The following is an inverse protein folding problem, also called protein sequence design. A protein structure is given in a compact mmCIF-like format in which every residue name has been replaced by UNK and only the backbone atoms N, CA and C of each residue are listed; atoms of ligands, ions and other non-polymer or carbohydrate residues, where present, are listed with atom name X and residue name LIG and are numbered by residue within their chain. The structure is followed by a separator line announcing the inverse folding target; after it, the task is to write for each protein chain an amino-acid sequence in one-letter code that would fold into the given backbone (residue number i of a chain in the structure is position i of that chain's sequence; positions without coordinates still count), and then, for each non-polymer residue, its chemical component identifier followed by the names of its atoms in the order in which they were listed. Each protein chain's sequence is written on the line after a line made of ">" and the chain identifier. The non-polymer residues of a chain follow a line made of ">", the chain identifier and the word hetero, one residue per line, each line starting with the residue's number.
data_IF_733752595548
#
_entry.id   IF_733752595548
#
_cell.length_a   1.000
_cell.length_b   1.000
_cell.length_c   1.000
_cell.angle_alpha   90.00
_cell.angle_beta   90.00
_cell.angle_gamma   90.00
#
_symmetry.space_group_name_H-M   'P 1'
#
loop_
_entity.id
_entity.type
_entity.pdbx_description
1 polymer ?
#
# COMPACT_ATOMS: atom_id res chain seq x y z
N UNK A 1 9.28 -25.90 -4.33
CA UNK A 1 9.49 -24.67 -3.99
C UNK A 1 10.01 -23.93 -4.49
N UNK A 2 9.75 -23.03 -5.05
CA UNK A 2 10.03 -22.05 -6.17
C UNK A 2 9.82 -20.50 -5.09
N UNK A 3 10.89 -20.15 -4.65
CA UNK A 3 10.59 -18.76 -3.72
C UNK A 3 10.76 -17.72 -4.89
N UNK A 4 9.42 -16.91 -5.11
CA UNK A 4 8.82 -15.69 -4.99
C UNK A 4 9.81 -14.72 -4.81
N UNK A 5 11.02 -14.77 -5.63
CA UNK A 5 12.10 -13.45 -5.50
C UNK A 5 11.12 -12.09 -5.00
N UNK A 6 11.50 -11.68 -3.44
CA UNK A 6 11.07 -10.34 -3.02
C UNK A 6 11.35 -9.44 -4.45
N UNK A 7 10.56 -8.39 -4.29
CA UNK A 7 10.22 -7.14 -5.25
C UNK A 7 11.28 -6.52 -4.46
N UNK A 8 12.65 -6.44 -5.41
CA UNK A 8 13.99 -5.68 -5.19
C UNK A 8 13.33 -3.87 -5.49
N UNK A 9 12.86 -3.34 -4.74
CA UNK A 9 12.61 -1.94 -5.00
C UNK A 9 14.52 -1.43 -4.80
N UNK A 10 14.35 -0.63 -5.27
CA UNK A 10 15.63 -0.06 -5.92
C UNK A 10 15.51 1.38 -4.32
N UNK A 11 16.16 0.64 -3.21
CA UNK A 11 16.24 1.72 -2.15
C UNK A 11 16.78 2.84 -2.60
N UNK A 12 17.49 3.37 -3.76
CA UNK A 12 17.70 4.87 -3.91
C UNK A 12 16.92 5.90 -4.73
N UNK A 13 15.60 5.07 -5.02
CA UNK A 13 14.77 6.09 -4.81
C UNK A 13 13.33 5.62 -4.03
N UNK A 14 13.30 6.29 -2.94
CA UNK A 14 12.12 5.80 -1.98
C UNK A 14 11.09 7.22 -2.29
N UNK A 15 9.99 7.12 -2.56
CA UNK A 15 8.76 8.00 -3.05
C UNK A 15 8.48 9.28 -1.55
N UNK A 16 9.05 9.98 -2.13
CA UNK A 16 8.50 11.48 -1.67
C UNK A 16 7.22 11.42 -1.04
N UNK A 17 6.45 11.59 0.13
CA UNK A 17 5.28 12.23 0.37
C UNK A 17 5.21 13.49 0.79
N UNK A 18 4.95 14.02 -0.69
CA UNK A 18 4.69 16.00 -0.35
C UNK A 18 3.33 16.11 0.16
N UNK A 19 3.01 17.35 0.43
CA UNK A 19 2.22 18.22 1.03
C UNK A 19 1.82 18.16 2.24
N UNK A 20 3.08 17.73 3.16
CA UNK A 20 2.95 17.61 4.33
C UNK A 20 3.91 18.88 5.06
N UNK A 21 4.35 19.31 6.29
CA UNK A 21 5.70 19.73 6.67
C UNK A 21 6.59 18.47 5.76
N UNK A 22 7.43 19.36 6.06
CA UNK A 22 9.00 18.38 5.33
C UNK A 22 9.51 17.09 6.26
N UNK A 23 9.36 16.07 5.93
CA UNK A 23 10.36 14.75 6.67
C UNK A 23 9.26 14.63 7.64
N UNK A 24 7.88 14.95 7.97
CA UNK A 24 7.22 14.61 8.96
C UNK A 24 6.62 12.95 8.71
N UNK A 25 5.39 13.22 7.40
CA UNK A 25 5.06 12.18 7.31
C UNK A 25 6.04 10.85 6.78
N UNK A 26 6.95 10.58 6.04
CA UNK A 26 7.90 9.83 6.20
C UNK A 26 8.66 10.14 6.99
N UNK A 27 9.28 10.31 7.83
CA UNK A 27 9.81 10.10 9.19
C UNK A 27 9.24 9.15 10.02
N UNK A 28 8.00 9.47 10.37
CA UNK A 28 6.88 9.12 10.95
C UNK A 28 6.71 7.31 10.20
N UNK A 29 6.59 7.50 9.25
CA UNK A 29 6.36 5.93 8.27
C UNK A 29 8.02 4.93 8.54
N UNK A 30 8.86 6.10 8.51
CA UNK A 30 10.01 5.00 8.28
C UNK A 30 10.01 4.53 9.78
N UNK A 31 10.31 5.46 10.67
CA UNK A 31 10.24 5.02 12.16
C UNK A 31 9.48 4.19 13.00
N UNK A 32 8.28 3.75 12.04
CA UNK A 32 6.95 2.91 12.75
C UNK A 32 6.11 3.82 13.58
N UNK A 33 6.12 4.64 13.55
CA UNK A 33 5.59 5.91 14.43
C UNK A 33 3.49 6.02 14.00
N UNK A 34 3.16 6.35 15.13
CA UNK A 34 2.00 6.75 14.64
C UNK A 34 1.89 7.83 14.64
N UNK A 35 0.87 8.53 13.51
CA UNK A 35 0.61 9.93 12.93
C UNK A 35 -1.06 9.97 12.28
N UNK A 36 -1.44 11.31 12.57
CA UNK A 36 -2.96 11.75 12.16
C UNK A 36 -2.30 12.56 11.64
N UNK A 37 -2.87 12.95 10.25
CA UNK A 37 -2.89 13.94 8.90
C UNK A 37 -4.24 13.85 8.56
N UNK A 38 -4.59 15.70 8.20
CA UNK A 38 -5.42 15.74 7.02
C UNK A 38 -5.59 15.28 6.00
N UNK A 39 -6.51 14.96 4.85
CA UNK A 39 -6.38 14.53 3.69
C UNK A 39 -6.61 15.24 3.46
N UNK A 40 -5.09 15.66 2.10
CA UNK A 40 -5.40 16.76 1.05
C UNK A 40 -6.22 16.77 0.43
N UNK A 41 -7.38 17.67 0.22
CA UNK A 41 -8.71 17.56 -0.48
C UNK A 41 -8.40 18.05 -2.58
N UNK A 42 -7.47 17.57 -2.68
CA UNK A 42 -6.83 17.55 -3.95
C UNK A 42 -6.67 16.21 -4.87
N UNK A 43 -7.35 16.61 -6.27
CA UNK A 43 -7.13 15.24 -7.30
C UNK A 43 -5.59 15.40 -8.04
N UNK A 44 -5.01 14.27 -8.61
CA UNK A 44 -4.19 13.99 -9.30
C UNK A 44 -4.52 12.71 -10.22
N UNK A 45 -3.70 13.69 -11.33
CA UNK A 45 -3.64 12.63 -12.58
C UNK A 45 -2.63 11.99 -12.50
N UNK A 46 -2.53 10.07 -12.45
CA UNK A 46 -2.34 9.53 -12.36
C UNK A 46 -1.47 8.86 -13.84
N UNK A 47 -0.58 8.07 -14.56
CA UNK A 47 -0.21 7.44 -15.28
C UNK A 47 -1.05 6.88 -16.03
N UNK A 48 -1.57 6.73 -17.37
CA UNK A 48 -2.74 6.61 -17.99
C UNK A 48 -3.66 7.06 -18.27
N UNK A 49 -4.10 8.70 -17.68
CA UNK A 49 -4.47 9.42 -17.58
C UNK A 49 -6.14 9.00 -16.16
N UNK A 50 -5.50 8.62 -15.64
CA UNK A 50 -6.59 7.90 -14.73
C UNK A 50 -6.50 8.63 -13.21
N UNK A 51 -7.64 9.28 -12.73
CA UNK A 51 -7.99 10.52 -11.96
C UNK A 51 -7.57 9.98 -10.40
N UNK A 52 -7.24 10.27 -8.76
CA UNK A 52 -6.93 9.68 -8.05
C UNK A 52 -6.85 10.94 -6.90
N UNK A 53 -7.57 10.65 -5.66
CA UNK A 53 -7.52 11.81 -4.50
C UNK A 53 -5.32 11.83 -4.03
N UNK A 54 -5.28 12.99 -3.84
CA UNK A 54 -3.65 13.05 -3.22
C UNK A 54 -3.52 12.37 -2.33
N UNK A 55 -4.38 11.81 -1.30
CA UNK A 55 -4.86 11.11 -0.13
C UNK A 55 -4.33 9.78 -0.28
N UNK A 56 -5.05 8.87 -1.64
CA UNK A 56 -4.42 7.79 -2.14
C UNK A 56 -2.85 7.71 -2.75
N UNK A 57 -2.44 8.64 -3.47
CA UNK A 57 -1.35 9.01 -3.72
C UNK A 57 -0.34 8.53 -2.44
N UNK A 58 -0.75 9.52 -1.59
CA UNK A 58 0.15 9.73 0.14
C UNK A 58 -0.03 8.45 0.74
N UNK A 59 -1.04 7.33 0.25
CA UNK A 59 -0.91 6.15 1.09
C UNK A 59 -0.34 5.15 0.06
N UNK A 60 -0.09 5.13 -0.95
CA UNK A 60 0.60 4.10 -2.02
C UNK A 60 1.67 4.89 -1.68
N UNK A 61 2.64 6.11 -2.01
CA UNK A 61 4.10 6.17 -1.18
C UNK A 61 4.02 5.80 -0.25
N UNK A 62 3.58 5.99 0.78
CA UNK A 62 3.37 5.53 2.28
C UNK A 62 4.11 3.67 2.13
N UNK A 63 3.23 3.10 1.29
CA UNK A 63 3.40 1.99 1.76
C UNK A 63 4.22 1.31 0.53
N UNK A 64 4.66 1.93 -0.16
CA UNK A 64 5.78 1.66 -1.26
C UNK A 64 7.53 2.06 -0.59
N UNK A 65 7.69 2.82 0.47
CA UNK A 65 8.74 3.18 1.83
C UNK A 65 8.32 2.04 2.25
N UNK A 66 7.16 1.86 3.00
CA UNK A 66 7.40 0.46 3.61
C UNK A 66 7.90 -0.50 3.00
N UNK A 67 7.14 -1.40 2.03
CA UNK A 67 7.51 -2.30 1.44
C UNK A 67 9.24 -2.56 1.07
N UNK A 68 9.86 -0.99 0.35
CA UNK A 68 10.85 -1.11 0.14
C UNK A 68 12.14 -1.42 1.35
N UNK A 69 11.74 -1.20 2.36
CA UNK A 69 12.46 -1.25 3.52
C UNK A 69 12.08 -2.72 4.30
N UNK A 70 11.82 -3.59 3.45
CA UNK A 70 11.27 -4.97 3.48
C UNK A 70 10.33 -5.20 4.55
N UNK A 71 9.21 -4.18 4.85
CA UNK A 71 7.78 -4.55 5.65
C UNK A 71 7.19 -4.60 5.00
N UNK A 72 5.85 -5.14 5.54
CA UNK A 72 4.55 -5.17 4.71
C UNK A 72 3.67 -3.85 5.32
N UNK A 73 2.65 -3.59 4.82
CA UNK A 73 1.58 -2.69 5.26
C UNK A 73 -0.15 -3.09 5.10
N UNK A 74 -0.39 -2.64 6.05
CA UNK A 74 -2.06 -2.98 5.91
C UNK A 74 -2.73 -1.40 5.56
N UNK A 75 -3.13 -1.58 4.22
CA UNK A 75 -4.31 0.23 3.91
C UNK A 75 -5.15 -0.69 4.10
N UNK A 76 -6.08 0.08 5.48
CA UNK A 76 -7.80 -0.01 5.40
C UNK A 76 -8.43 1.64 4.49
N UNK A 77 -9.66 1.26 4.07
CA UNK A 77 -9.83 2.42 3.42
C UNK A 77 -11.61 2.28 3.39
N UNK A 78 -12.26 3.35 3.82
CA UNK A 78 -13.94 3.14 4.02
C UNK A 78 -14.78 2.60 3.37
N UNK A 79 -14.72 2.53 2.01
CA UNK A 79 -15.44 2.02 0.84
C UNK A 79 -14.52 1.18 -0.88
N UNK A 80 -15.34 1.03 -1.37
CA UNK A 80 -14.66 0.38 -2.47
C UNK A 80 -14.12 1.54 -3.40
N UNK A 81 -14.78 2.90 -3.63
CA UNK A 81 -14.53 3.70 -4.29
C UNK A 81 -13.21 4.32 -3.75
N UNK A 82 -12.75 4.62 -2.30
CA UNK A 82 -11.74 4.60 -1.91
C UNK A 82 -10.62 3.76 -2.17
N UNK A 83 -11.06 2.48 -2.79
CA UNK A 83 -10.04 0.94 -2.45
C UNK A 83 -9.40 1.12 -4.15
N UNK A 84 -10.58 1.84 -4.93
CA UNK A 84 -10.32 1.69 -6.29
C UNK A 84 -9.30 2.77 -6.88
N UNK A 85 -9.54 3.98 -6.15
CA UNK A 85 -8.66 4.89 -6.00
C UNK A 85 -7.26 4.47 -5.39
N UNK A 86 -7.02 4.25 -4.60
CA UNK A 86 -5.58 3.38 -3.81
C UNK A 86 -5.49 2.67 -4.71
N UNK A 87 -5.86 1.77 -5.05
CA UNK A 87 -5.29 0.67 -6.39
C UNK A 87 -4.84 1.47 -7.63
N UNK A 88 -5.42 2.04 -7.96
CA UNK A 88 -4.81 3.45 -9.33
C UNK A 88 -4.16 3.41 -8.55
N UNK A 89 -3.64 4.29 -7.54
CA UNK A 89 -2.05 4.66 -7.07
C UNK A 89 -1.59 3.89 -6.97
N UNK A 90 -1.55 2.91 -5.91
CA UNK A 90 -0.81 1.60 -6.19
C UNK A 90 -0.13 0.78 -7.32
N UNK A 91 -0.94 0.84 -8.21
CA UNK A 91 -0.57 0.53 -9.20
C UNK A 91 0.90 1.48 -10.18
N UNK A 92 0.84 2.44 -9.70
CA UNK A 92 1.43 3.89 -10.18
C UNK A 92 2.67 3.70 -8.78
N UNK A 93 2.91 3.22 -8.08
CA UNK A 93 3.88 3.93 -7.28
C UNK A 93 4.37 2.47 -6.51
N UNK A 94 3.37 1.34 -6.99
CA UNK A 94 4.49 -0.08 -6.15
C UNK A 94 4.56 -1.03 -7.03
N UNK A 95 5.53 -1.75 -6.99
CA UNK A 95 6.05 -3.06 -7.75
C UNK A 95 5.02 -4.02 -7.98
N UNK A 96 4.92 -4.20 -9.62
CA UNK A 96 3.72 -5.34 -9.98
C UNK A 96 3.73 -6.60 -9.07
N UNK A 97 2.58 -7.12 -8.68
CA UNK A 97 2.52 -8.47 -8.24
C UNK A 97 2.84 -7.76 -6.42
N UNK A 98 3.24 -7.03 -6.02
CA UNK A 98 3.26 -6.66 -4.38
C UNK A 98 2.14 -6.10 -3.73
N UNK A 99 1.07 -6.18 -4.48
CA UNK A 99 -0.28 -5.54 -3.99
C UNK A 99 -1.43 -6.87 -3.21
N UNK A 100 -1.66 -6.88 -2.27
CA UNK A 100 -2.65 -7.65 -2.25
C UNK A 100 -4.13 -7.15 -1.82
N UNK A 101 -5.03 -7.61 -2.60
CA UNK A 101 -6.46 -7.03 -2.46
C UNK A 101 -7.06 -7.66 -1.45
N UNK A 102 -7.84 -7.83 -0.76
CA UNK A 102 -9.05 -8.52 0.38
C UNK A 102 -10.01 -7.14 0.40
N UNK A 103 -11.24 -7.92 -0.13
CA UNK A 103 -12.42 -7.56 0.05
C UNK A 103 -13.48 -8.11 -0.52
N UNK A 104 -14.68 -7.80 -0.03
CA UNK A 104 -15.39 -9.00 -0.48
C UNK A 104 -16.43 -9.18 -1.69
N UNK A 105 -15.88 -8.27 -2.55
CA UNK A 105 -16.11 -8.76 -4.17
C UNK A 105 -15.50 -9.42 -5.04
N UNK A 106 -14.35 -9.92 -4.23
CA UNK A 106 -13.22 -11.20 -4.71
C UNK A 106 -13.93 -12.26 -4.61
N UNK A 107 -14.07 -13.18 -5.39
CA UNK A 107 -14.13 -14.54 -5.50
C UNK A 107 -13.79 -15.57 -3.89
N UNK A 108 -14.58 -16.63 -3.25
CA UNK A 108 -13.55 -17.01 -2.66
C UNK A 108 -12.04 -17.49 -2.93
N UNK A 109 -11.79 -17.80 -4.30
CA UNK A 109 -10.49 -18.36 -4.31
C UNK A 109 -9.72 -17.29 -4.12
N UNK A 110 -9.70 -16.01 -4.81
CA UNK A 110 -9.15 -15.29 -5.60
C UNK A 110 -8.87 -14.68 -4.14
N UNK A 111 -9.79 -14.54 -2.77
CA UNK A 111 -9.19 -14.02 -1.54
C UNK A 111 -8.56 -14.82 -0.75
N UNK A 112 -8.79 -16.48 -1.01
CA UNK A 112 -8.35 -17.04 -0.11
C UNK A 112 -6.54 -17.12 -1.10
N UNK A 113 -6.31 -17.27 -2.00
CA UNK A 113 -4.73 -16.67 -2.97
C UNK A 113 -4.45 -15.80 -2.23
N UNK A 114 -5.15 -14.65 -2.20
CA UNK A 114 -4.66 -13.02 -1.72
C UNK A 114 -4.22 -13.50 -0.08
N UNK A 115 -4.59 -14.22 0.81
CA UNK A 115 -4.55 -14.63 1.98
C UNK A 115 -3.39 -15.40 1.90
N UNK A 116 -3.14 -16.27 1.24
CA UNK A 116 -1.90 -17.55 1.27
C UNK A 116 -0.75 -16.96 0.92
N UNK A 117 -1.25 -16.05 -0.06
CA UNK A 117 0.73 -15.06 -0.57
C UNK A 117 0.82 -14.31 0.49
N UNK A 118 0.17 -13.64 1.46
CA UNK A 118 0.56 -13.18 2.70
C UNK A 118 1.29 -13.70 3.85
N UNK A 119 1.05 -14.95 3.85
CA UNK A 119 1.73 -16.04 4.89
C UNK A 119 3.26 -16.23 4.55
N UNK A 120 3.60 -15.83 2.99
CA UNK A 120 4.80 -16.05 3.09
C UNK A 120 5.61 -14.70 3.78
N UNK A 121 6.96 -15.01 3.70
CA UNK A 121 7.92 -13.96 4.30
C UNK A 121 8.38 -13.12 3.77
N UNK A 122 8.21 -13.07 2.09
CA UNK A 122 8.07 -11.89 1.43
C UNK A 122 7.18 -10.16 1.58
N UNK A 123 7.96 -9.51 1.68
CA UNK A 123 6.66 -8.02 2.14
C UNK A 123 5.42 -7.65 1.22
N UNK A 124 4.30 -7.67 1.56
CA UNK A 124 3.55 -7.06 0.61
C UNK A 124 2.28 -6.08 1.14
N UNK A 125 1.99 -5.20 0.50
CA UNK A 125 1.14 -4.29 0.17
C UNK A 125 -0.87 -4.61 0.36
N UNK A 126 -1.33 -5.08 1.50
CA UNK A 126 -2.75 -5.42 1.83
C UNK A 126 -3.36 -3.91 1.56
N UNK A 127 -4.36 -4.25 0.94
CA UNK A 127 -5.19 -3.25 0.59
C UNK A 127 -6.90 -3.80 0.53
N UNK A 128 -7.79 -3.11 1.40
CA UNK A 128 -9.14 -3.65 1.52
C UNK A 128 -9.97 -2.45 2.67
N UNK A 129 -10.98 -2.63 3.00
CA UNK A 129 -11.59 -2.68 3.95
C UNK A 129 -11.46 -2.98 5.53
N UNK A 130 -12.16 -2.87 5.89
CA UNK A 130 -12.45 -3.32 7.45
C UNK A 130 -11.70 -4.61 7.84
N UNK A 131 -12.18 -5.46 7.10
CA UNK A 131 -11.53 -6.54 6.93
C UNK A 131 -10.26 -6.91 7.06
N UNK A 132 -9.67 -6.52 5.61
CA UNK A 132 -8.32 -6.20 5.74
C UNK A 132 -7.59 -6.35 7.08
N UNK A 133 -7.70 -5.54 7.81
CA UNK A 133 -6.97 -6.08 9.68
C UNK A 133 -6.37 -6.75 9.43
N UNK A 134 -7.38 -8.33 9.43
CA UNK A 134 -7.15 -9.48 9.56
C UNK A 134 -6.40 -10.45 8.67
N UNK A 135 -5.39 -9.97 7.55
CA UNK A 135 -4.84 -10.26 6.60
C UNK A 135 -3.36 -10.79 7.40
N UNK A 136 -2.72 -11.57 7.16
CA UNK A 136 -1.60 -12.06 7.39
C UNK A 136 -0.46 -11.12 6.31
N UNK A 137 0.23 -9.97 7.13
CA UNK A 137 1.29 -9.11 6.85
C UNK A 137 2.97 -9.16 7.59
N UNK A 138 3.54 -10.45 7.08
CA UNK A 138 4.91 -10.34 7.83
C UNK A 138 5.59 -8.68 7.94
N UNK A 139 6.34 -9.05 9.07
CA UNK A 139 6.62 -7.93 9.40
C UNK A 139 6.64 -6.30 9.12
N UNK A 140 5.12 -5.95 9.50
CA UNK A 140 4.46 -4.82 9.55
C UNK A 140 5.19 -3.50 10.18
N UNK A 141 4.99 -2.68 8.88
CA UNK A 141 5.79 -1.57 9.02
C UNK A 141 4.40 -0.10 8.63
N UNK A 142 3.50 -0.85 8.88
CA UNK A 142 2.36 0.60 8.88
C UNK A 142 0.98 -0.27 8.33
#
# INVERSE_FOLDING_TARGET
>A
RRGARSPVVDASALPVIDGYAPGTLDAAVDGSGRVAVDAIPEVVELPGGVWAGRWAVTLAKAAARVLASGRSSVLVVPDYRDQDQLEAALAAHAPAGSVLRTDARQSGPDRYRSFLAGLGDAPRIVVGNRSAVYAPAPRLGL
#
